data_IF_741460953546
#
_entry.id   IF_741460953546
#
_cell.length_a   1.000
_cell.length_b   1.000
_cell.length_c   1.000
_cell.angle_alpha   90.00
_cell.angle_beta   90.00
_cell.angle_gamma   90.00
#
_symmetry.space_group_name_H-M   'P 1'
#
loop_
_entity.id
_entity.type
_entity.pdbx_description
1 polymer ?
#
# COMPACT_ATOMS: atom_id res chain seq x y z
N UNK A 1 5.59 8.85 8.21
CA UNK A 1 5.94 7.78 6.83
C UNK A 1 6.07 9.57 6.38
N UNK A 2 5.39 10.49 5.66
CA UNK A 2 5.85 11.40 5.39
C UNK A 2 6.32 12.65 5.95
N UNK A 3 5.97 13.11 6.96
CA UNK A 3 6.41 13.96 8.08
C UNK A 3 8.15 13.44 8.42
N UNK A 4 8.18 12.44 8.56
CA UNK A 4 9.58 11.40 9.06
C UNK A 4 10.52 11.29 7.84
N UNK A 5 9.63 11.38 6.78
CA UNK A 5 11.06 11.65 5.29
C UNK A 5 11.16 10.31 5.31
N UNK A 6 10.39 9.06 5.95
CA UNK A 6 10.53 7.67 5.59
C UNK A 6 9.58 6.57 4.82
N UNK A 7 10.24 6.18 3.83
CA UNK A 7 9.21 4.98 3.14
C UNK A 7 9.56 3.60 3.99
N UNK A 8 8.54 3.02 3.84
CA UNK A 8 8.46 1.07 4.55
C UNK A 8 8.86 0.65 3.52
N UNK A 9 8.36 0.29 2.46
CA UNK A 9 8.50 -0.59 0.90
C UNK A 9 8.39 -2.21 1.25
N UNK A 10 8.27 -2.40 2.53
CA UNK A 10 7.74 -3.80 3.07
C UNK A 10 6.46 -4.14 3.44
N UNK A 11 5.45 -3.23 2.66
CA UNK A 11 4.13 -3.49 3.63
C UNK A 11 3.20 -4.44 3.50
N UNK A 12 3.36 -5.31 4.61
CA UNK A 12 2.51 -7.25 4.29
C UNK A 12 1.93 -7.39 5.70
N UNK A 13 0.95 -8.34 5.76
CA UNK A 13 0.54 -8.64 7.07
C UNK A 13 1.02 -9.32 7.91
N UNK A 14 2.03 -9.90 7.55
CA UNK A 14 3.41 -10.27 8.50
C UNK A 14 4.14 -9.45 9.17
N UNK A 15 4.75 -8.07 8.63
CA UNK A 15 5.13 -6.42 9.36
C UNK A 15 4.16 -5.94 10.03
N UNK A 16 2.61 -6.16 10.20
CA UNK A 16 1.89 -5.80 11.30
C UNK A 16 1.56 -6.73 12.27
N UNK A 17 1.78 -5.93 13.55
CA UNK A 17 1.56 -6.86 14.98
C UNK A 17 1.23 -6.31 15.60
N UNK A 18 0.99 -6.73 17.23
CA UNK A 18 0.78 -6.26 18.36
C UNK A 18 1.38 -5.91 19.42
N UNK A 19 1.99 -4.80 20.36
CA UNK A 19 2.57 -4.58 21.20
C UNK A 19 2.40 -5.45 22.65
N UNK A 20 3.07 -5.35 23.54
CA UNK A 20 2.53 -6.19 24.64
C UNK A 20 1.31 -5.17 25.58
N UNK A 21 0.68 -4.44 24.55
CA UNK A 21 -0.44 -3.84 25.20
C UNK A 21 -1.59 -3.57 24.40
N UNK A 22 -1.38 -4.56 23.25
CA UNK A 22 -1.78 -4.82 22.09
C UNK A 22 -2.53 -3.72 21.31
N UNK A 23 -1.40 -2.79 21.51
CA UNK A 23 -1.23 -1.63 19.77
C UNK A 23 -1.04 -2.15 18.92
N UNK A 24 -1.45 -1.91 17.74
CA UNK A 24 -1.05 -2.29 16.72
C UNK A 24 0.33 -1.64 16.15
N UNK A 25 1.54 -2.25 15.55
CA UNK A 25 2.48 -1.66 14.97
C UNK A 25 3.10 -2.80 14.31
N UNK A 26 4.34 -1.59 13.15
CA UNK A 26 4.73 -2.52 12.10
C UNK A 26 6.21 -2.79 12.61
N UNK A 27 6.57 -3.78 11.97
CA UNK A 27 7.86 -4.49 12.14
C UNK A 27 8.41 -4.67 11.23
N UNK A 28 9.86 -4.77 11.44
CA UNK A 28 10.70 -5.45 10.57
C UNK A 28 10.77 -4.43 9.30
N UNK A 29 11.63 -3.26 9.93
CA UNK A 29 12.27 -1.76 8.99
C UNK A 29 13.59 -2.43 7.92
N UNK A 30 13.82 -3.29 7.67
CA UNK A 30 15.43 -3.88 7.16
C UNK A 30 15.10 -3.23 5.67
N UNK A 31 14.14 -3.00 4.93
CA UNK A 31 13.90 -2.36 3.73
C UNK A 31 13.57 -1.09 3.84
N UNK A 32 13.27 -0.42 4.83
CA UNK A 32 12.86 0.68 5.36
C UNK A 32 13.92 2.05 4.74
N UNK A 33 13.85 3.06 4.47
CA UNK A 33 14.42 4.22 4.06
C UNK A 33 14.05 5.33 3.92
N UNK A 34 15.39 6.15 4.33
CA UNK A 34 14.96 7.69 4.78
C UNK A 34 14.83 8.38 3.11
N UNK A 35 13.88 9.05 2.92
CA UNK A 35 13.46 9.95 1.49
C UNK A 35 14.52 11.12 1.71
N UNK A 36 16.30 11.14 1.27
CA UNK A 36 16.70 12.90 1.40
C UNK A 36 17.04 13.06 0.40
N UNK A 37 16.20 14.50 0.06
CA UNK A 37 15.81 15.31 -0.64
C UNK A 37 16.98 15.66 -1.58
N UNK A 38 17.88 15.80 -1.05
CA UNK A 38 19.10 15.74 -1.90
C UNK A 38 20.29 14.88 -2.56
N UNK A 39 19.84 13.66 -2.15
CA UNK A 39 20.19 12.66 -3.39
C UNK A 39 20.03 12.48 -4.18
N UNK A 40 21.00 12.52 -5.28
CA UNK A 40 20.51 11.93 -7.01
C UNK A 40 20.07 10.40 -6.94
N UNK A 41 20.31 9.76 -6.21
CA UNK A 41 20.23 8.61 -6.24
C UNK A 41 18.41 8.23 -5.77
N UNK A 42 18.13 8.26 -6.43
CA UNK A 42 16.86 7.64 -6.58
C UNK A 42 16.75 6.02 -5.83
N UNK A 43 15.67 5.80 -5.21
CA UNK A 43 15.52 4.01 -4.15
C UNK A 43 15.30 3.50 -5.51
N UNK A 44 16.23 2.41 -5.15
CA UNK A 44 16.39 1.39 -6.09
C UNK A 44 15.04 0.84 -5.79
N UNK A 45 14.35 -0.26 -7.07
CA UNK A 45 12.96 -0.90 -6.95
C UNK A 45 13.24 -2.31 -6.69
N UNK A 46 12.61 -3.22 -6.10
CA UNK A 46 12.50 -4.45 -6.64
C UNK A 46 13.19 -5.13 -5.25
N UNK A 47 12.47 -4.61 -3.80
CA UNK A 47 12.97 -5.14 -2.52
C UNK A 47 11.67 -5.20 -1.90
N UNK A 48 10.90 -6.28 -1.27
CA UNK A 48 10.31 -6.31 -0.26
C UNK A 48 9.30 -7.90 -1.13
N UNK A 49 7.99 -7.63 -0.54
CA UNK A 49 6.92 -8.70 -1.20
C UNK A 49 6.26 -8.91 -2.27
N UNK A 50 6.61 -8.97 -3.67
CA UNK A 50 5.63 -8.89 -4.34
C UNK A 50 4.83 -8.55 -4.97
N UNK A 51 4.13 -9.69 -3.97
CA UNK A 51 2.22 -10.03 -4.40
C UNK A 51 1.94 -8.34 -3.43
N UNK A 52 2.27 -7.48 -2.85
CA UNK A 52 1.57 -6.21 -2.34
C UNK A 52 2.78 -5.30 -2.95
N UNK A 53 3.47 -5.62 -3.94
CA UNK A 53 4.28 -4.16 -4.48
C UNK A 53 3.01 -3.64 -5.41
N UNK A 54 3.50 -2.16 -5.93
CA UNK A 54 2.94 -1.59 -6.67
C UNK A 54 3.56 -1.75 -8.05
N UNK A 55 3.02 -1.55 -8.73
CA UNK A 55 3.65 -1.27 -10.34
C UNK A 55 4.74 -1.43 -11.03
N UNK A 56 5.38 -0.29 -10.51
CA UNK A 56 6.33 0.48 -10.61
C UNK A 56 7.07 -0.39 -9.83
N UNK A 57 7.17 -0.61 -8.41
CA UNK A 57 8.28 -1.68 -8.04
C UNK A 57 8.24 -3.09 -8.78
N UNK A 58 7.00 -3.66 -9.03
CA UNK A 58 7.60 -5.14 -9.71
C UNK A 58 8.45 -4.97 -10.94
N UNK A 59 7.97 -4.08 -11.97
CA UNK A 59 8.71 -3.25 -13.22
C UNK A 59 10.34 -2.91 -13.09
N UNK A 60 10.58 -2.12 -11.39
CA UNK A 60 11.97 -2.31 -11.53
C UNK A 60 12.87 -3.12 -10.75
N UNK A 61 12.17 -4.59 -10.56
CA UNK A 61 12.58 -5.73 -9.92
C UNK A 61 13.50 -6.11 -10.92
N UNK A 62 13.40 -5.81 -12.42
CA UNK A 62 14.27 -6.55 -13.56
C UNK A 62 15.55 -5.55 -13.93
N UNK A 63 15.38 -4.49 -13.40
CA UNK A 63 16.38 -3.62 -13.38
C UNK A 63 17.13 -3.41 -11.82
N UNK A 64 17.85 -4.69 -11.41
CA UNK A 64 18.20 -4.46 -10.12
C UNK A 64 19.96 -5.40 -10.89
N UNK A 65 20.65 -4.47 -11.62
CA UNK A 65 22.40 -4.62 -11.65
C UNK A 65 22.90 -3.60 -10.51
N UNK A 66 22.67 -4.70 -9.48
CA UNK A 66 23.74 -4.52 -8.14
C UNK A 66 25.15 -4.99 -9.02
N UNK A 67 26.03 -3.61 -9.36
CA UNK A 67 27.48 -3.75 -9.37
C UNK A 67 27.97 -2.26 -9.70
N UNK A 68 28.39 -2.01 -8.98
CA UNK A 68 29.46 -0.58 -8.54
C UNK A 68 30.47 -1.18 -9.53
N UNK A 69 30.56 -1.85 -10.74
CA UNK A 69 31.54 -1.52 -11.65
C UNK A 69 31.22 -2.04 -12.98
N UNK A 70 30.54 -1.03 -13.88
CA UNK A 70 30.17 -0.61 -15.06
C UNK A 70 31.06 0.31 -15.63
N UNK A 71 31.26 0.35 -16.75
CA UNK A 71 32.83 1.62 -17.18
C UNK A 71 32.31 2.28 -17.51
N UNK A 72 33.20 3.45 -17.02
CA UNK A 72 33.43 5.18 -17.32
C UNK A 72 33.02 5.32 -18.66
N UNK A 73 31.72 5.28 -19.17
CA UNK A 73 31.38 5.73 -21.04
C UNK A 73 30.33 6.57 -20.87
N UNK A 74 30.86 7.66 -20.89
CA UNK A 74 30.00 9.01 -21.24
C UNK A 74 28.78 8.42 -22.16
N UNK A 75 27.90 8.33 -21.51
CA UNK A 75 26.34 8.75 -22.28
C UNK A 75 25.49 9.40 -20.85
N UNK A 76 25.15 10.68 -21.62
CA UNK A 76 24.59 12.01 -20.82
C UNK A 76 23.24 11.81 -20.91
N UNK A 77 22.75 10.98 -20.60
CA UNK A 77 20.98 10.20 -20.40
C UNK A 77 21.00 9.63 -19.43
N UNK A 78 21.27 10.07 -18.35
CA UNK A 78 21.03 9.38 -16.93
C UNK A 78 19.64 9.70 -16.61
N UNK A 79 18.87 9.01 -17.07
CA UNK A 79 16.98 8.96 -16.67
C UNK A 79 17.09 9.13 -15.82
N UNK A 80 15.84 10.44 -15.21
CA UNK A 80 15.40 11.02 -14.18
C UNK A 80 14.59 9.31 -13.19
N UNK A 81 15.70 9.28 -11.99
CA UNK A 81 14.85 8.26 -11.50
C UNK A 81 13.77 8.41 -10.76
N UNK A 82 12.59 7.83 -11.17
CA UNK A 82 11.36 8.12 -10.67
C UNK A 82 10.79 8.38 -8.96
N UNK A 83 10.16 9.32 -8.42
CA UNK A 83 10.17 8.76 -6.93
C UNK A 83 9.71 8.15 -6.45
N UNK A 84 9.83 6.86 -6.47
CA UNK A 84 9.80 5.80 -5.79
C UNK A 84 9.51 5.63 -3.97
N UNK A 85 8.34 5.64 -3.96
CA UNK A 85 8.30 5.81 -1.84
C UNK A 85 7.24 6.20 -1.59
N UNK A 86 6.66 7.01 -1.30
CA UNK A 86 5.20 7.07 -0.64
C UNK A 86 4.49 6.37 -0.76
N UNK A 87 3.66 6.94 -2.53
CA UNK A 87 2.64 6.35 -3.13
C UNK A 87 2.87 4.79 -3.17
N UNK A 88 4.17 4.38 -3.07
CA UNK A 88 4.30 2.62 -3.63
C UNK A 88 3.87 2.66 -2.30
N UNK A 89 4.22 2.76 -0.96
CA UNK A 89 3.34 2.40 0.45
C UNK A 89 1.96 1.95 0.49
N UNK A 90 1.59 3.29 -0.10
CA UNK A 90 -0.03 3.78 -0.03
C UNK A 90 -0.96 2.51 -1.34
N UNK A 91 -0.38 2.38 -2.07
CA UNK A 91 -0.51 0.50 -3.13
C UNK A 91 -0.43 -0.44 -2.40
N UNK A 92 0.96 -0.58 -1.41
CA UNK A 92 1.10 -1.64 -0.48
C UNK A 92 -0.18 -2.07 0.42
N UNK A 93 -0.55 -0.60 1.05
CA UNK A 93 -1.69 -0.87 2.24
C UNK A 93 -2.56 -0.84 1.77
N UNK A 94 -3.36 -0.36 0.72
CA UNK A 94 -4.43 -0.97 -0.16
C UNK A 94 -4.46 -2.04 -0.12
N UNK A 95 -3.52 -3.28 -0.54
CA UNK A 95 -3.47 -4.26 -0.99
C UNK A 95 -3.51 -5.49 1.15
N UNK A 96 -3.10 -4.78 1.84
CA UNK A 96 -2.94 -5.16 3.36
C UNK A 96 -4.38 -4.72 4.31
N UNK A 97 -5.03 -3.59 3.31
CA UNK A 97 -6.22 -3.29 3.53
C UNK A 97 -7.46 -4.33 3.43
N UNK A 98 -6.97 -4.48 2.41
CA UNK A 98 -7.85 -5.12 1.35
C UNK A 98 -8.33 -7.02 1.70
N UNK A 99 -6.76 -7.59 1.87
CA UNK A 99 -6.64 -8.82 2.66
C UNK A 99 -7.05 -9.27 4.16
N UNK A 100 -6.95 -7.91 4.68
CA UNK A 100 -7.59 -7.92 6.16
C UNK A 100 -9.16 -8.02 6.24
N UNK A 101 -9.57 -6.85 5.38
CA UNK A 101 -11.34 -6.91 5.17
C UNK A 101 -11.59 -8.36 4.14
N UNK A 102 -11.24 -8.77 2.95
CA UNK A 102 -11.47 -9.89 2.63
C UNK A 102 -11.39 -10.97 3.07
N UNK A 103 -10.22 -11.35 4.38
CA UNK A 103 -9.54 -12.54 4.92
C UNK A 103 -8.95 -13.44 3.79
N UNK A 104 -8.96 -12.83 2.49
CA UNK A 104 -7.83 -13.73 0.84
C UNK A 104 -6.90 -12.88 0.97
N UNK A 105 -5.96 -13.22 0.53
CA UNK A 105 -4.57 -13.53 0.19
C UNK A 105 -4.78 -12.80 -1.59
N UNK A 106 -4.23 -11.43 -1.57
CA UNK A 106 -4.59 -10.89 -3.30
C UNK A 106 -3.62 -11.59 -4.09
N UNK A 107 -4.48 -11.70 -5.07
CA UNK A 107 -3.88 -12.29 -6.83
C UNK A 107 -3.63 -13.97 -6.03
N UNK A 108 -3.99 -14.95 -5.55
CA UNK A 108 -3.76 -15.85 -4.61
C UNK A 108 -3.31 -16.88 -5.63
N UNK A 109 -3.72 -17.03 -6.73
CA UNK A 109 -3.81 -18.17 -7.92
C UNK A 109 -2.55 -17.32 -8.83
N UNK A 110 -2.09 -16.66 -8.74
CA UNK A 110 -1.09 -15.80 -9.26
C UNK A 110 0.48 -16.27 -8.55
N UNK A 111 1.37 -17.00 -9.55
CA UNK A 111 2.69 -17.26 -8.90
C UNK A 111 3.47 -16.40 -9.13
N UNK A 112 3.83 -15.77 -10.11
CA UNK A 112 4.66 -15.07 -11.24
C UNK A 112 4.38 -13.64 -11.20
N UNK A 113 5.50 -13.12 -9.80
CA UNK A 113 5.87 -11.35 -10.03
C UNK A 113 4.86 -10.58 -11.34
N UNK A 114 5.87 -11.28 -12.53
CA UNK A 114 5.53 -10.24 -13.70
C UNK A 114 4.11 -10.73 -13.85
N UNK A 115 3.47 -11.58 -13.75
CA UNK A 115 2.29 -11.38 -14.21
C UNK A 115 1.18 -11.12 -13.18
N UNK A 116 1.96 -10.97 -12.17
CA UNK A 116 1.14 -10.48 -10.97
C UNK A 116 1.14 -8.47 -11.71
N UNK A 117 2.11 -8.16 -11.99
CA UNK A 117 2.64 -6.71 -12.48
C UNK A 117 1.75 -6.32 -13.76
N UNK A 118 1.80 -7.41 -14.39
CA UNK A 118 1.23 -7.29 -16.08
C UNK A 118 0.02 -7.34 -15.75
N UNK A 119 -0.58 -7.89 -14.30
CA UNK A 119 -2.75 -7.62 -14.11
C UNK A 119 -2.68 -6.32 -13.68
N UNK A 120 -1.73 -5.81 -12.73
CA UNK A 120 -2.22 -4.65 -12.34
C UNK A 120 -1.86 -3.71 -13.21
N UNK A 121 -1.13 -3.53 -14.55
CA UNK A 121 -1.36 -2.57 -15.66
C UNK A 121 -2.31 -2.75 -16.01
N UNK A 122 -2.95 -3.75 -16.43
CA UNK A 122 -3.93 -3.86 -17.33
C UNK A 122 -5.48 -3.46 -16.71
N UNK A 123 -5.07 -3.05 -15.75
CA UNK A 123 -5.95 -2.53 -14.08
C UNK A 123 -6.40 -3.39 -13.45
N UNK A 124 -6.10 -4.84 -13.30
CA UNK A 124 -6.75 -6.04 -12.86
C UNK A 124 -6.52 -5.53 -11.41
N UNK A 125 -7.50 -5.36 -10.13
CA UNK A 125 -7.12 -5.46 -8.87
C UNK A 125 -8.36 -6.30 -8.00
N UNK A 126 -7.55 -6.87 -6.89
CA UNK A 126 -8.57 -7.35 -5.95
C UNK A 126 -10.00 -7.13 -5.73
N UNK A 127 -11.02 -8.33 -5.87
CA UNK A 127 -12.64 -7.72 -5.57
C UNK A 127 -13.05 -6.88 -4.88
N UNK A 128 -13.16 -5.90 -4.59
CA UNK A 128 -14.14 -5.23 -3.39
C UNK A 128 -15.35 -5.09 -3.49
N UNK A 129 -16.20 -6.00 -4.57
CA UNK A 129 -17.19 -6.07 -3.93
C UNK A 129 -18.05 -7.14 -3.33
N UNK A 130 -17.26 -7.54 -2.21
CA UNK A 130 -17.53 -8.62 -1.40
C UNK A 130 -18.04 -7.68 -0.25
N UNK A 131 -19.06 -9.06 0.21
CA UNK A 131 -20.23 -8.70 1.42
C UNK A 131 -19.46 -8.59 3.12
N UNK A 132 -17.86 -8.55 3.21
CA UNK A 132 -17.12 -8.40 3.86
C UNK A 132 -16.46 -7.23 4.04
N UNK A 133 -16.60 -6.19 2.51
CA UNK A 133 -15.95 -5.23 2.04
C UNK A 133 -17.48 -4.06 1.41
N UNK A 134 -18.51 -4.36 2.55
CA UNK A 134 -19.60 -3.11 2.80
C UNK A 134 -19.88 -2.38 1.96
N UNK A 135 -18.93 -1.35 2.44
CA UNK A 135 -18.61 0.13 2.84
C UNK A 135 -18.31 0.72 1.61
N UNK A 136 -19.15 1.39 0.57
CA UNK A 136 -18.92 1.93 -0.28
C UNK A 136 -17.54 2.91 -0.29
N UNK A 137 -17.48 3.50 0.91
CA UNK A 137 -16.22 4.61 0.91
C UNK A 137 -15.08 3.81 1.33
N UNK A 138 -14.61 2.84 1.55
CA UNK A 138 -13.91 1.57 2.22
C UNK A 138 -13.65 1.35 0.51
N UNK A 139 -14.62 0.77 -0.17
CA UNK A 139 -14.23 0.67 -1.80
C UNK A 139 -13.60 1.55 -2.76
N UNK A 140 -13.83 2.65 -2.25
CA UNK A 140 -13.80 4.00 -3.22
C UNK A 140 -12.32 4.51 -2.68
N UNK A 141 -12.11 4.42 -1.19
CA UNK A 141 -10.69 4.53 -0.82
C UNK A 141 -9.30 3.63 -1.27
N UNK A 142 -9.67 1.67 -1.39
CA UNK A 142 -8.98 0.81 -2.15
C UNK A 142 -8.94 0.94 -3.45
N UNK A 143 -9.88 1.33 -4.71
CA UNK A 143 -9.55 2.19 -5.99
C UNK A 143 -8.74 3.35 -5.87
N UNK A 144 -9.03 4.29 -4.94
CA UNK A 144 -7.81 5.30 -4.72
C UNK A 144 -6.79 4.72 -4.65
N UNK A 145 -5.85 4.10 -3.66
CA UNK A 145 -5.10 3.10 -3.68
C UNK A 145 -4.48 2.56 -4.53
N UNK A 146 -4.83 2.00 -5.55
CA UNK A 146 -4.80 1.22 -6.18
C UNK A 146 -4.39 1.84 -8.03
N UNK A 147 -4.83 2.93 -8.10
CA UNK A 147 -4.31 4.14 -8.88
C UNK A 147 -2.64 3.68 -10.06
N UNK A 148 -3.09 3.61 -10.72
CA UNK A 148 -1.99 3.40 -11.96
C UNK A 148 -0.59 4.17 -11.70
N UNK A 149 -1.59 5.50 -12.11
CA UNK A 149 -0.41 6.67 -12.00
C UNK A 149 0.19 7.18 -10.23
N UNK A 150 1.35 6.99 -9.75
CA UNK A 150 1.55 6.93 -8.10
C UNK A 150 0.98 8.40 -7.55
N UNK A 151 0.95 9.80 -8.76
CA UNK A 151 0.41 10.64 -8.14
C UNK A 151 -0.94 11.29 -8.10
N UNK A 152 -1.75 9.74 -8.78
CA UNK A 152 -3.13 10.08 -8.73
C UNK A 152 -3.69 9.41 -7.64
N UNK A 153 -3.07 8.56 -6.44
CA UNK A 153 -2.86 7.99 -5.07
C UNK A 153 -3.17 9.19 -3.90
N UNK A 154 -3.83 9.07 -3.10
CA UNK A 154 -4.11 9.64 -2.05
C UNK A 154 -2.84 9.44 -1.44
N UNK A 155 -2.79 10.19 -0.80
CA UNK A 155 -1.49 10.49 0.50
C UNK A 155 -2.38 9.79 1.37
N UNK A 156 -1.01 8.93 2.67
CA UNK A 156 -0.96 8.57 3.56
C UNK A 156 -2.19 9.26 4.73
N UNK A 157 -2.28 10.11 4.72
CA UNK A 157 -2.61 10.97 5.48
C UNK A 157 -4.45 11.34 5.01
N UNK A 158 -4.63 11.37 4.13
CA UNK A 158 -5.66 11.29 3.35
C UNK A 158 -6.65 9.72 3.62
N UNK A 159 -5.86 8.55 3.60
CA UNK A 159 -6.21 7.44 3.43
C UNK A 159 -6.65 7.11 4.99
N UNK A 160 -5.52 7.58 6.33
CA UNK A 160 -6.14 8.01 7.35
C UNK A 160 -7.43 8.23 7.71
N UNK A 161 -7.18 9.94 7.16
CA UNK A 161 -8.72 10.38 7.80
C UNK A 161 -9.96 9.70 7.27
N UNK A 162 -9.86 9.58 5.63
CA UNK A 162 -10.72 8.60 5.47
C UNK A 162 -11.43 7.02 6.55
N UNK A 163 -10.19 6.57 6.51
CA UNK A 163 -10.64 5.49 7.63
C UNK A 163 -11.10 5.89 8.96
N UNK A 164 -10.32 6.64 9.77
CA UNK A 164 -10.74 6.98 10.58
C UNK A 164 -12.51 7.85 11.02
N UNK A 165 -12.88 8.65 10.13
CA UNK A 165 -13.89 8.68 9.46
C UNK A 165 -14.99 7.92 9.28
N UNK A 166 -14.72 6.70 8.84
CA UNK A 166 -15.31 5.59 8.39
C UNK A 166 -15.88 5.16 9.65
N UNK A 167 -14.69 4.87 10.39
CA UNK A 167 -14.95 3.90 11.68
C UNK A 167 -15.72 4.81 13.04
N UNK A 168 -15.83 6.12 12.86
CA UNK A 168 -16.39 7.30 13.85
C UNK A 168 -18.51 6.95 13.29
N UNK A 169 -18.25 7.01 12.07
CA UNK A 169 -19.78 6.99 11.69
C UNK A 169 -20.11 5.45 11.49
N UNK A 170 -19.49 4.38 11.71
CA UNK A 170 -19.84 3.29 11.79
C UNK A 170 -20.52 3.04 13.68
N UNK A 171 -19.28 3.51 14.42
CA UNK A 171 -19.58 3.39 16.22
C UNK A 171 -21.06 4.30 16.20
N UNK A 172 -21.11 5.12 16.06
CA UNK A 172 -22.47 6.17 16.15
C UNK A 172 -23.74 5.20 15.67
N UNK A 173 -23.73 4.88 14.16
CA UNK A 173 -24.76 3.64 13.82
C UNK A 173 -25.42 2.29 14.59
N UNK A 174 -23.97 2.22 15.26
CA UNK A 174 -24.22 1.05 16.30
C UNK A 174 -24.53 1.11 17.37
N UNK A 175 -24.56 2.32 17.89
CA UNK A 175 -25.16 2.96 19.27
C UNK A 175 -26.40 3.79 19.29
N UNK A 176 -26.86 3.46 17.65
CA UNK A 176 -28.24 4.36 17.95
C UNK A 176 -29.74 3.10 17.84
N UNK A 177 -28.73 2.35 16.87
CA UNK A 177 -29.63 1.00 16.71
C UNK A 177 -29.85 0.05 18.23
N UNK A 178 -28.75 0.69 19.56
CA UNK A 178 -29.35 0.04 20.76
C UNK A 178 -29.95 0.61 21.83
N UNK A 179 -30.63 1.70 20.78
CA UNK A 179 -31.54 2.64 22.15
C UNK A 179 -33.38 2.66 21.17
N UNK A 180 -33.84 1.71 21.65
CA UNK A 180 -35.63 1.75 21.71
C UNK A 180 -36.63 0.93 20.92
N UNK A 181 -37.98 0.75 21.44
CA UNK A 181 -38.87 0.79 22.86
C UNK A 181 -38.38 -0.24 23.49
N UNK A 182 -38.58 -0.20 24.70
CA UNK A 182 -39.26 -0.58 25.59
C UNK A 182 -40.59 -0.47 25.95
N UNK A 183 -41.59 -1.35 25.26
CA UNK A 183 -42.66 -1.66 25.30
C UNK A 183 -43.72 -1.15 26.52
N UNK A 184 -44.11 -0.21 26.51
CA UNK A 184 -45.03 0.03 27.51
C UNK A 184 -46.39 -0.78 27.01
N UNK A 185 -46.68 -1.66 28.10
CA UNK A 185 -48.01 -2.35 27.98
C UNK A 185 -49.23 -1.54 29.18
#
# INVERSE_FOLDING_TARGET
HEQHHVCYRDLKPSNVGFDAQGVVKLFDFSTARRLIQKSRDGVAGGVGTPRYMSPENLASSSITTCKDDAPKTSNKNKGRIKKIGYPADVYSFGLVLWHICSLQKPYSDVASPSEIGQMQQLGYTPPCDSPTIASSQVQTLLKGCWQLDPQARPTMTQVHDCLRRHVAETLVDTTTVAAYPSSSS
#
